data_IF_571050884040
#
_entry.id   IF_571050884040
#
_cell.length_a   1.000
_cell.length_b   1.000
_cell.length_c   1.000
_cell.angle_alpha   90.00
_cell.angle_beta   90.00
_cell.angle_gamma   90.00
#
_symmetry.space_group_name_H-M   'P 1'
#
loop_
_entity.id
_entity.type
_entity.pdbx_description
1 polymer ?
#
# COMPACT_ATOMS: atom_id res chain seq x y z
N UNK A 1 -8.46 11.36 -4.99
CA UNK A 1 -8.78 10.52 -4.22
C UNK A 1 -7.94 10.94 -2.91
N UNK A 2 -8.56 10.64 -1.61
CA UNK A 2 -7.82 11.10 -0.09
C UNK A 2 -7.25 10.28 0.61
N UNK A 3 -7.25 8.62 0.03
CA UNK A 3 -6.85 7.50 0.81
C UNK A 3 -6.70 6.62 -0.76
N UNK A 4 -5.33 6.23 -0.44
CA UNK A 4 -4.65 5.15 -1.75
C UNK A 4 -4.82 3.56 -1.01
N UNK A 5 -4.86 2.57 -1.30
CA UNK A 5 -4.87 1.42 -0.90
C UNK A 5 -4.11 0.42 -2.35
N UNK A 6 -2.50 -0.35 -1.26
CA UNK A 6 -2.70 -1.43 -2.00
C UNK A 6 -1.33 -2.42 -0.85
N UNK A 7 -1.34 -3.65 -1.73
CA UNK A 7 -0.52 -4.34 -1.05
C UNK A 7 1.24 -4.18 -0.94
N UNK A 8 1.57 -3.63 -0.47
CA UNK A 8 3.02 -3.13 -0.44
C UNK A 8 2.91 -2.01 -1.49
N UNK A 9 1.92 -1.32 -1.74
CA UNK A 9 1.83 0.43 -2.45
C UNK A 9 2.81 0.85 -2.27
N UNK A 10 3.41 1.23 -1.35
CA UNK A 10 4.06 2.30 -0.43
C UNK A 10 5.57 2.47 -0.92
N UNK A 11 6.02 0.89 -0.98
CA UNK A 11 7.39 1.02 -1.83
C UNK A 11 7.64 0.25 -3.14
N UNK A 12 6.76 0.22 -3.60
CA UNK A 12 6.66 -0.19 -5.02
C UNK A 12 5.41 0.04 -6.34
N UNK A 13 4.36 0.34 -5.54
CA UNK A 13 3.55 1.36 -7.03
C UNK A 13 3.49 2.23 -7.41
N UNK A 14 3.38 3.00 -5.95
CA UNK A 14 3.35 4.75 -5.73
C UNK A 14 4.80 4.78 -6.38
N UNK A 15 6.02 4.60 -5.79
CA UNK A 15 6.99 5.00 -6.47
C UNK A 15 7.63 4.69 -8.09
N UNK A 16 6.88 3.66 -8.63
CA UNK A 16 6.90 2.95 -10.25
C UNK A 16 6.03 4.26 -10.76
N UNK A 17 4.50 4.48 -10.08
CA UNK A 17 3.95 5.42 -10.75
C UNK A 17 4.37 6.81 -11.42
N UNK A 18 4.50 7.27 -9.91
CA UNK A 18 5.22 8.65 -9.53
C UNK A 18 6.70 8.84 -10.46
N UNK A 19 7.89 7.85 -10.57
CA UNK A 19 8.56 7.51 -11.57
C UNK A 19 8.20 7.56 -13.12
N UNK A 20 7.10 6.90 -13.27
CA UNK A 20 7.16 6.29 -14.76
C UNK A 20 6.08 7.90 -15.57
N UNK A 21 5.28 8.29 -14.84
CA UNK A 21 4.91 9.75 -15.01
C UNK A 21 5.69 10.82 -15.10
N UNK A 22 6.12 10.70 -14.55
CA UNK A 22 7.57 12.09 -14.70
C UNK A 22 8.64 11.63 -15.56
N UNK A 23 9.03 10.87 -15.76
CA UNK A 23 9.09 10.10 -17.02
C UNK A 23 8.71 10.37 -18.68
N UNK A 24 7.60 10.10 -18.48
CA UNK A 24 6.79 10.24 -19.56
C UNK A 24 5.95 11.66 -19.74
N UNK A 25 5.67 12.28 -18.77
CA UNK A 25 4.57 13.04 -19.25
C UNK A 25 5.76 14.26 -18.21
N UNK A 26 6.47 14.56 -17.65
CA UNK A 26 7.04 15.11 -17.22
C UNK A 26 6.45 16.12 -15.38
N UNK A 27 7.44 16.34 -14.96
CA UNK A 27 7.31 16.75 -13.64
C UNK A 27 6.38 17.48 -13.22
N UNK A 28 6.01 18.35 -14.43
CA UNK A 28 4.35 19.31 -13.95
C UNK A 28 3.31 18.40 -13.96
N UNK A 29 3.13 17.54 -15.18
CA UNK A 29 2.19 16.50 -15.09
C UNK A 29 1.73 15.79 -14.08
N UNK A 30 3.35 14.81 -13.39
CA UNK A 30 3.37 13.89 -12.50
C UNK A 30 2.73 14.98 -11.26
N UNK A 31 3.25 16.01 -10.91
CA UNK A 31 2.88 16.52 -9.79
C UNK A 31 1.22 17.10 -9.37
N UNK A 32 0.20 16.70 -10.60
CA UNK A 32 -0.92 16.68 -10.50
C UNK A 32 -1.56 15.30 -9.53
N UNK A 33 -1.08 14.54 -9.58
CA UNK A 33 -1.56 13.38 -8.32
C UNK A 33 -1.51 14.01 -7.06
N UNK A 34 -0.95 15.15 -6.96
CA UNK A 34 -1.60 15.80 -5.61
C UNK A 34 -1.99 17.08 -5.89
N UNK A 35 -3.60 17.29 -5.17
CA UNK A 35 -4.40 18.42 -5.49
C UNK A 35 -3.83 19.41 -5.26
N UNK A 36 -2.60 19.56 -4.26
CA UNK A 36 -2.08 20.45 -4.13
C UNK A 36 -1.07 20.82 -5.20
N UNK A 37 -0.11 19.83 -5.94
CA UNK A 37 0.84 20.11 -6.45
C UNK A 37 2.09 19.51 -5.77
N UNK A 38 1.69 19.06 -4.50
CA UNK A 38 3.23 18.75 -3.86
C UNK A 38 3.22 17.15 -3.63
N UNK A 39 4.28 17.08 -4.68
CA UNK A 39 4.68 14.99 -4.75
C UNK A 39 6.35 15.54 -4.16
N UNK A 40 6.44 14.83 -2.84
CA UNK A 40 8.02 14.99 -2.52
C UNK A 40 8.37 13.03 -2.68
N UNK A 41 9.82 13.06 -2.91
CA UNK A 41 10.50 12.05 -2.56
C UNK A 41 11.96 11.74 -1.67
N UNK A 42 11.59 11.24 -0.26
CA UNK A 42 12.67 11.45 0.58
C UNK A 42 13.19 9.66 0.58
N UNK A 43 14.56 9.82 0.51
CA UNK A 43 15.12 8.15 0.74
C UNK A 43 15.06 7.90 1.94
N UNK A 44 14.83 6.41 2.47
CA UNK A 44 14.67 6.39 3.60
C UNK A 44 15.75 4.79 3.77
N UNK A 45 15.66 4.19 4.97
CA UNK A 45 16.78 2.68 4.80
C UNK A 45 15.75 2.35 5.67
N UNK A 46 15.54 0.44 5.31
CA UNK A 46 14.70 -0.27 5.72
C UNK A 46 15.88 -1.78 5.52
N UNK A 47 15.59 -1.95 6.26
CA UNK A 47 16.71 -3.10 7.38
C UNK A 47 18.40 -2.97 6.36
N UNK A 48 18.69 -1.58 6.43
CA UNK A 48 19.84 -1.68 5.86
C UNK A 48 20.37 -1.53 4.24
N UNK A 49 18.89 -1.60 3.85
CA UNK A 49 18.92 -0.95 2.06
C UNK A 49 18.20 0.48 2.34
N UNK A 50 18.66 1.22 1.04
CA UNK A 50 18.61 2.42 0.41
C UNK A 50 17.13 1.57 -0.34
N UNK A 51 15.74 2.83 0.26
CA UNK A 51 14.51 2.86 -0.37
C UNK A 51 14.26 4.75 -0.93
N UNK A 52 13.17 4.65 -1.27
CA UNK A 52 12.55 5.92 -1.23
C UNK A 52 11.16 5.80 -1.15
N UNK A 53 10.22 6.95 -0.14
CA UNK A 53 8.77 6.60 -0.30
C UNK A 53 8.61 8.17 -1.03
N UNK A 54 7.00 8.13 -1.49
CA UNK A 54 6.75 8.95 -2.34
C UNK A 54 5.69 9.67 -1.39
N UNK A 55 5.74 10.95 -1.07
CA UNK A 55 4.67 11.43 -0.07
C UNK A 55 3.69 12.22 -1.38
N UNK A 56 2.39 12.19 -1.40
CA UNK A 56 1.78 13.09 -2.39
C UNK A 56 0.79 13.99 -1.68
N UNK A 57 1.30 14.97 -1.14
CA UNK A 57 0.39 16.19 -0.45
C UNK A 57 -1.29 15.93 -0.82
N UNK A 58 -2.12 15.92 0.43
CA UNK A 58 -3.36 15.93 0.15
C UNK A 58 -4.14 14.51 -0.18
N UNK A 59 -3.16 13.53 -0.11
CA UNK A 59 -3.47 11.86 -0.96
C UNK A 59 -2.91 11.09 0.47
N UNK A 60 -3.40 10.48 1.59
CA UNK A 60 -2.60 9.31 2.57
C UNK A 60 -2.74 7.72 1.53
N UNK A 61 -1.45 7.73 1.76
CA UNK A 61 -0.62 6.48 1.12
C UNK A 61 -1.26 5.65 2.41
N UNK A 62 -1.88 4.70 2.72
CA UNK A 62 -2.34 3.30 3.42
C UNK A 62 -1.94 2.12 2.96
N UNK A 63 -0.82 1.93 2.71
CA UNK A 63 -0.46 0.55 2.48
C UNK A 63 -1.13 -0.61 3.20
N UNK A 64 -1.66 -1.73 2.69
CA UNK A 64 -2.48 -2.30 3.75
C UNK A 64 -2.01 -3.87 4.25
N UNK A 65 -0.40 -4.00 3.43
CA UNK A 65 0.37 -5.15 3.94
C UNK A 65 0.75 -4.40 5.74
N UNK A 66 1.02 -3.06 5.49
CA UNK A 66 1.50 -2.12 6.74
C UNK A 66 0.62 -2.50 7.57
N UNK A 67 -0.36 -2.38 7.19
CA UNK A 67 -2.03 -2.19 8.20
C UNK A 67 -2.23 -3.59 9.04
N UNK A 68 -1.83 -4.85 8.07
CA UNK A 68 -2.04 -5.80 8.35
C UNK A 68 -0.83 -6.51 9.55
N UNK A 69 0.36 -6.15 8.86
CA UNK A 69 1.57 -5.90 10.46
C UNK A 69 1.24 -5.27 11.62
N UNK A 70 0.56 -4.02 11.19
CA UNK A 70 0.40 -3.22 12.66
C UNK A 70 -0.84 -3.38 13.21
N UNK A 71 -1.86 -4.07 12.95
CA UNK A 71 -2.49 -4.98 13.86
C UNK A 71 -2.73 -5.54 14.78
N UNK A 72 -3.31 -5.07 15.90
CA UNK A 72 -2.70 -5.54 16.99
C UNK A 72 -3.40 -7.16 17.54
N UNK A 73 -4.43 -7.56 16.65
CA UNK A 73 -4.96 -8.70 16.51
C UNK A 73 -3.71 -9.56 15.34
N UNK A 74 -3.39 -9.38 14.66
CA UNK A 74 -2.36 -10.48 13.36
C UNK A 74 -1.69 -10.96 13.98
N UNK A 75 -1.46 -12.25 13.89
CA UNK A 75 -1.16 -13.50 14.48
C UNK A 75 0.74 -12.95 13.41
N UNK A 76 1.20 -13.92 14.06
CA UNK A 76 2.99 -13.81 13.39
C UNK A 76 2.56 -14.47 12.38
N UNK A 77 2.99 -14.23 10.74
CA UNK A 77 2.57 -14.61 10.29
C UNK A 77 4.43 -15.73 9.41
N UNK A 78 4.70 -16.77 9.25
CA UNK A 78 5.57 -16.62 7.97
C UNK A 78 6.05 -16.14 7.05
N UNK A 79 5.05 -15.77 5.99
CA UNK A 79 5.12 -14.47 4.91
C UNK A 79 4.07 -13.71 5.13
N UNK A 80 4.50 -12.59 4.86
CA UNK A 80 3.35 -11.62 4.39
C UNK A 80 3.60 -11.20 2.57
N UNK A 81 3.13 -12.34 2.06
CA UNK A 81 2.92 -12.40 0.06
C UNK A 81 1.75 -12.39 0.52
N UNK A 82 1.21 -11.57 -0.51
CA UNK A 82 -0.48 -11.60 -0.57
C UNK A 82 -1.47 -12.69 -1.19
N UNK A 83 -0.40 -13.78 -1.65
CA UNK A 83 -0.84 -14.62 -1.95
C UNK A 83 -1.21 -16.17 -0.74
N UNK A 84 -0.29 -15.89 0.00
CA UNK A 84 -0.26 -16.66 1.56
C UNK A 84 -1.08 -15.89 2.65
N UNK A 85 -1.20 -14.64 2.72
CA UNK A 85 -2.11 -13.51 3.31
C UNK A 85 -3.79 -13.93 3.08
N UNK A 86 -3.84 -14.36 1.88
CA UNK A 86 -5.35 -14.26 1.27
C UNK A 86 -5.79 -15.55 1.60
N UNK A 87 -4.89 -16.82 1.31
CA UNK A 87 -5.08 -18.12 2.06
C UNK A 87 -5.78 -18.55 3.33
N UNK A 88 -4.52 -17.94 3.91
CA UNK A 88 -4.69 -17.70 5.78
C UNK A 88 -6.14 -16.87 5.88
N UNK A 89 -6.36 -15.63 5.43
CA UNK A 89 -7.27 -15.15 5.86
C UNK A 89 -9.16 -15.04 5.15
N UNK A 90 -8.77 -15.97 3.67
CA UNK A 90 -9.79 -15.74 2.80
C UNK A 90 -10.18 -17.51 2.56
N UNK A 91 -9.07 -18.28 2.51
CA UNK A 91 -9.60 -19.32 2.16
C UNK A 91 -9.06 -19.46 0.74
N UNK A 92 -8.66 -18.41 -0.06
CA UNK A 92 -8.46 -18.14 -1.14
C UNK A 92 -6.86 -18.31 -1.57
N UNK A 93 -6.82 -18.78 -3.16
CA UNK A 93 -5.69 -18.83 -4.04
C UNK A 93 -5.62 -18.02 -4.89
N UNK A 94 -4.31 -17.15 -5.21
CA UNK A 94 -4.02 -16.40 -6.50
C UNK A 94 -4.43 -17.42 -7.76
N UNK A 95 -4.39 -16.75 -9.30
CA UNK A 95 -4.12 -17.40 -10.01
C UNK A 95 -2.65 -17.75 -10.35
N UNK A 96 -2.83 -19.00 -10.68
CA UNK A 96 -1.71 -20.14 -10.98
C UNK A 96 -1.20 -19.22 -12.24
N UNK A 97 0.44 -19.25 -12.56
CA UNK A 97 1.14 -18.34 -13.41
C UNK A 97 2.28 -19.26 -14.37
N UNK A 98 2.44 -20.72 -12.74
CA UNK A 98 3.55 -21.38 -13.25
C UNK A 98 4.01 -22.12 -14.90
N UNK A 99 2.56 -21.77 -15.48
CA UNK A 99 2.55 -21.97 -16.98
C UNK A 99 4.07 -21.31 -17.89
N UNK A 100 4.45 -20.16 -17.13
CA UNK A 100 5.20 -18.76 -17.65
C UNK A 100 6.78 -19.35 -17.27
N UNK A 101 7.80 -19.48 -18.10
CA UNK A 101 8.63 -19.78 -17.40
C UNK A 101 9.37 -18.54 -16.34
N UNK A 102 9.05 -17.28 -16.66
CA UNK A 102 9.76 -16.19 -16.80
C UNK A 102 8.28 -15.30 -16.54
N UNK A 103 8.44 -13.96 -15.51
CA UNK A 103 7.22 -12.89 -15.70
C UNK A 103 7.20 -12.40 -16.75
N UNK A 104 8.53 -11.99 -17.62
CA UNK A 104 8.18 -10.97 -18.49
C UNK A 104 7.27 -12.22 -19.89
N UNK A 105 7.62 -13.74 -20.04
CA UNK A 105 6.67 -13.94 -20.66
C UNK A 105 5.15 -13.89 -20.54
N UNK A 106 5.05 -14.33 -18.86
CA UNK A 106 3.97 -13.81 -18.53
C UNK A 106 3.06 -12.66 -18.77
N UNK A 107 3.73 -11.34 -18.80
CA UNK A 107 2.93 -9.93 -19.06
C UNK A 107 3.08 -9.93 -20.87
N UNK A 108 4.37 -10.22 -21.90
CA UNK A 108 4.15 -10.37 -23.17
C UNK A 108 3.44 -11.52 -24.02
N UNK A 109 3.57 -12.85 -23.25
CA UNK A 109 3.16 -13.83 -24.15
C UNK A 109 1.43 -14.47 -23.57
N UNK A 110 1.33 -13.94 -22.39
CA UNK A 110 0.11 -13.80 -21.33
C UNK A 110 -0.90 -12.85 -21.30
N UNK A 111 -1.21 -12.20 -22.39
CA UNK A 111 -1.67 -10.84 -21.55
C UNK A 111 -2.91 -10.75 -21.00
N UNK A 112 -3.74 -11.65 -21.87
CA UNK A 112 -5.19 -11.79 -20.75
C UNK A 112 -5.32 -11.99 -19.06
N UNK A 113 -4.27 -12.97 -19.36
CA UNK A 113 -3.96 -13.94 -17.80
C UNK A 113 -3.17 -13.00 -16.90
N UNK A 114 -2.52 -12.10 -17.66
CA UNK A 114 -1.84 -11.45 -16.73
C UNK A 114 -2.95 -9.97 -16.22
N UNK A 115 -3.64 -9.67 -17.23
CA UNK A 115 -4.61 -8.42 -16.86
C UNK A 115 -5.72 -9.35 -15.85
N UNK A 116 -6.00 -10.19 -15.74
CA UNK A 116 -6.80 -10.74 -14.94
C UNK A 116 -6.41 -11.35 -13.55
N UNK A 117 -4.70 -11.20 -13.37
CA UNK A 117 -3.81 -12.06 -12.65
C UNK A 117 -4.26 -10.42 -11.49
N UNK A 118 -3.71 -9.14 -12.30
CA UNK A 118 -3.89 -8.06 -11.86
C UNK A 118 -4.75 -7.84 -10.61
N UNK A 119 -6.53 -7.92 -11.68
CA UNK A 119 -7.52 -7.31 -11.32
C UNK A 119 -7.74 -8.47 -9.94
N UNK A 120 -7.20 -9.72 -9.80
CA UNK A 120 -7.17 -10.38 -8.83
C UNK A 120 -6.68 -10.20 -7.98
N UNK A 121 -5.67 -9.93 -7.59
CA UNK A 121 -4.74 -8.75 -6.63
C UNK A 121 -5.29 -7.46 -5.88
N UNK A 122 -5.69 -6.83 -6.76
CA UNK A 122 -6.82 -5.90 -6.65
C UNK A 122 -8.03 -6.20 -5.17
N UNK A 123 -8.83 -7.35 -6.18
CA UNK A 123 -10.30 -7.75 -5.40
C UNK A 123 -9.41 -8.66 -4.42
N UNK A 124 -8.61 -9.15 -4.30
CA UNK A 124 -7.96 -9.72 -3.01
C UNK A 124 -7.57 -8.77 -1.51
N UNK A 125 -7.38 -7.81 -1.85
CA UNK A 125 -6.77 -6.73 -1.15
C UNK A 125 -8.53 -6.10 -0.66
N UNK A 126 -9.62 -5.69 -1.46
CA UNK A 126 -10.69 -5.20 -1.56
C UNK A 126 -11.48 -6.61 -0.26
N UNK A 127 -11.59 -7.79 -0.83
CA UNK A 127 -11.80 -8.62 0.15
C UNK A 127 -11.41 -8.81 1.74
N UNK A 128 -10.16 -8.57 1.80
CA UNK A 128 -9.08 -8.49 3.45
C UNK A 128 -10.05 -6.75 3.83
N UNK A 129 -10.10 -6.07 3.18
CA UNK A 129 -10.49 -4.83 3.82
C UNK A 129 -11.84 -5.22 4.50
N UNK A 130 -12.79 -6.18 3.24
CA UNK A 130 -14.38 -6.57 3.73
C UNK A 130 -14.38 -6.95 5.14
N UNK A 131 -13.15 -8.55 5.27
CA UNK A 131 -13.56 -8.83 6.28
C UNK A 131 -12.69 -8.30 7.56
N UNK A 132 -11.92 -7.68 7.82
CA UNK A 132 -10.81 -6.96 8.73
C UNK A 132 -10.78 -5.73 8.79
N UNK A 133 -11.25 -5.01 8.14
CA UNK A 133 -12.26 -3.91 8.16
C UNK A 133 -10.44 -2.61 8.95
N UNK A 134 -9.38 -3.15 8.44
CA UNK A 134 -7.81 -2.14 8.63
C UNK A 134 -8.15 -0.64 8.35
N UNK A 135 -8.55 -0.65 7.13
CA UNK A 135 -8.40 0.63 6.92
C UNK A 135 -9.64 1.35 7.94
N UNK A 136 -11.35 1.28 8.05
CA UNK A 136 -11.70 1.53 9.05
C UNK A 136 -11.47 1.71 10.04
N UNK A 137 -10.19 1.04 10.88
CA UNK A 137 -9.83 0.89 11.72
C UNK A 137 -8.69 2.25 11.86
N UNK A 138 -7.84 2.35 11.05
CA UNK A 138 -6.90 2.96 11.07
C UNK A 138 -7.37 4.71 10.98
N UNK A 139 -9.00 4.93 10.02
CA UNK A 139 -9.04 6.09 9.76
C UNK A 139 -9.97 6.82 11.32
N UNK A 140 -10.67 5.39 12.09
CA UNK A 140 -11.19 5.90 13.49
C UNK A 140 -9.96 6.38 14.27
N UNK A 141 -8.66 5.90 14.59
CA UNK A 141 -7.32 6.14 15.25
C UNK A 141 -7.32 7.05 15.10
N UNK A 142 -7.04 7.65 13.66
CA UNK A 142 -6.52 8.89 13.23
C UNK A 142 -7.08 10.04 13.64
N UNK A 143 -8.90 9.69 13.50
CA UNK A 143 -9.95 10.71 13.39
C UNK A 143 -9.95 10.61 15.39
N UNK A 144 -9.91 9.63 16.27
CA UNK A 144 -9.72 10.27 17.91
C UNK A 144 -8.35 10.93 17.70
N UNK A 145 -7.30 10.47 17.65
CA UNK A 145 -6.06 11.11 17.94
C UNK A 145 -5.80 12.12 17.81
N UNK A 146 -6.61 12.61 16.15
CA UNK A 146 -6.49 14.22 15.62
C UNK A 146 -4.79 14.20 15.18
N UNK A 147 -4.39 13.17 14.37
CA UNK A 147 -3.64 13.10 13.48
C UNK A 147 -3.87 12.44 11.86
N UNK A 148 -2.64 12.63 10.85
CA UNK A 148 -3.00 12.60 9.37
C UNK A 148 -3.27 10.62 9.59
N UNK A 149 -4.32 10.05 8.73
CA UNK A 149 -4.23 8.77 8.67
C UNK A 149 -3.11 7.90 8.52
N UNK A 150 -1.47 8.58 7.70
CA UNK A 150 -0.94 7.76 7.98
C UNK A 150 -0.01 8.08 8.97
N UNK A 151 -0.17 9.03 10.23
CA UNK A 151 1.00 8.82 11.43
C UNK A 151 0.14 7.57 12.58
N UNK A 152 -0.77 6.90 11.98
CA UNK A 152 -1.34 6.13 12.90
C UNK A 152 0.02 4.80 12.88
N UNK A 153 1.17 4.42 12.35
CA UNK A 153 2.01 4.08 12.03
C UNK A 153 3.04 4.24 12.84
N UNK A 154 2.75 5.96 13.42
CA UNK A 154 3.76 6.01 14.73
C UNK A 154 3.72 6.45 15.78
N UNK A 155 3.90 5.03 16.79
CA UNK A 155 3.51 5.27 18.22
C UNK A 155 4.10 6.47 18.67
N UNK A 156 4.89 7.47 18.50
CA UNK A 156 5.32 8.40 19.48
C UNK A 156 4.24 9.25 18.92
N UNK A 157 3.72 9.78 17.65
CA UNK A 157 3.03 10.80 17.26
C UNK A 157 1.81 10.56 17.66
N UNK A 158 1.17 9.49 18.02
CA UNK A 158 0.05 8.76 18.32
C UNK A 158 0.22 9.39 20.12
N UNK A 159 0.89 8.60 20.45
CA UNK A 159 1.08 9.05 21.95
C UNK A 159 1.29 10.31 22.76
N UNK A 160 2.20 10.91 21.89
CA UNK A 160 2.42 12.45 22.07
C UNK A 160 0.86 13.77 22.27
N UNK A 161 0.51 13.13 21.33
CA UNK A 161 -1.24 14.17 21.26
C UNK A 161 -2.12 13.81 21.90
N UNK A 162 -2.31 12.59 22.64
CA UNK A 162 -3.21 11.95 23.70
C UNK A 162 -3.07 12.78 25.10
N UNK A 163 -1.34 13.14 25.22
CA UNK A 163 -1.18 13.88 26.77
C UNK A 163 -1.31 14.90 26.55
N UNK A 164 -1.68 15.76 25.31
CA UNK A 164 -1.79 17.20 25.16
C UNK A 164 -3.31 17.80 25.18
N UNK A 165 -4.14 16.70 25.55
CA UNK A 165 -5.48 16.66 25.24
C UNK A 165 -6.30 16.69 27.19
N UNK A 166 -5.61 16.41 27.98
CA UNK A 166 -5.75 16.62 29.52
C UNK A 166 -5.05 17.98 30.26
#
# INVERSE_FOLDING_TARGET
PDVVTGWNCEFFDIPYITGRLNRVLGSKLMKRLSPWGLVTQSDIVVRGRKNFIVDIGGVSVLDYMRLYKWSPGTPNQESFRLDYIAQQELGQQKLDHSEFDTFKDFYTKGWQKFVEYNIIDVKLVDRLEDKLKLIELALTMAYDAKVNYQDIFFQVRLLSLIHISE
#
